data_IF_711582815503
#
_entry.id   IF_711582815503
#
_cell.length_a   1.000
_cell.length_b   1.000
_cell.length_c   1.000
_cell.angle_alpha   90.00
_cell.angle_beta   90.00
_cell.angle_gamma   90.00
#
_symmetry.space_group_name_H-M   'P 1'
#
loop_
_entity.id
_entity.type
_entity.pdbx_description
1 polymer ?
#
# COMPACT_ATOMS: atom_id res chain seq x y z
N UNK A 1 -21.92 21.05 8.43
CA UNK A 1 -20.74 20.54 7.19
C UNK A 1 -20.75 19.23 8.19
N UNK A 2 -21.02 18.47 7.48
CA UNK A 2 -20.76 17.19 7.71
C UNK A 2 -18.87 16.94 7.44
N UNK A 3 -18.20 16.53 8.72
CA UNK A 3 -16.87 16.31 8.47
C UNK A 3 -17.17 14.97 7.92
N UNK A 4 -16.40 14.29 6.72
CA UNK A 4 -16.50 13.17 6.35
C UNK A 4 -14.96 12.21 6.99
N UNK A 5 -15.10 11.54 7.22
CA UNK A 5 -13.92 10.73 8.24
C UNK A 5 -12.87 10.75 7.21
N UNK A 6 -11.36 10.65 7.87
CA UNK A 6 -10.66 10.73 6.65
C UNK A 6 -10.49 9.23 5.92
N UNK A 7 -11.57 8.18 6.29
CA UNK A 7 -11.33 6.44 5.66
C UNK A 7 -12.43 7.31 4.74
N UNK A 8 -13.54 7.71 5.03
CA UNK A 8 -14.36 7.72 3.46
C UNK A 8 -13.99 8.88 2.42
N UNK A 9 -13.25 10.10 3.11
CA UNK A 9 -12.55 10.83 2.18
C UNK A 9 -12.03 10.21 1.05
N UNK A 10 -10.63 9.50 1.73
CA UNK A 10 -9.60 8.30 0.72
C UNK A 10 -10.58 7.32 -0.19
N UNK A 11 -11.66 6.73 0.22
CA UNK A 11 -12.31 5.89 -0.56
C UNK A 11 -12.90 6.36 -1.68
N UNK A 12 -13.76 7.31 -1.50
CA UNK A 12 -14.32 8.40 -2.59
C UNK A 12 -13.39 9.08 -3.26
N UNK A 13 -12.23 9.64 -3.20
CA UNK A 13 -11.08 10.47 -3.92
C UNK A 13 -10.59 9.13 -5.04
N UNK A 14 -9.83 7.88 -4.67
CA UNK A 14 -9.70 6.62 -5.27
C UNK A 14 -10.47 6.27 -6.52
N UNK A 15 -11.94 6.56 -6.27
CA UNK A 15 -12.73 5.90 -7.12
C UNK A 15 -13.55 7.07 -8.02
N UNK A 16 -13.86 8.47 -8.05
CA UNK A 16 -13.39 9.40 -8.61
C UNK A 16 -12.11 9.31 -9.93
N UNK A 17 -11.00 8.96 -9.57
CA UNK A 17 -9.94 9.03 -9.87
C UNK A 17 -10.19 8.04 -11.30
N UNK A 18 -10.28 6.95 -10.51
CA UNK A 18 -10.12 5.55 -11.59
C UNK A 18 -11.20 5.59 -12.63
N UNK A 19 -12.85 5.89 -12.17
CA UNK A 19 -14.00 6.38 -12.87
C UNK A 19 -13.50 8.12 -13.73
N UNK A 20 -12.69 8.47 -13.45
CA UNK A 20 -12.27 9.66 -14.48
C UNK A 20 -10.84 9.06 -15.56
N UNK A 21 -10.57 7.92 -15.57
CA UNK A 21 -9.81 6.78 -16.60
C UNK A 21 -8.31 7.47 -16.52
N UNK A 22 -7.97 7.89 -14.99
CA UNK A 22 -6.20 7.88 -14.59
C UNK A 22 -6.19 6.03 -14.23
N UNK A 23 -5.05 6.44 -14.81
CA UNK A 23 -4.29 5.12 -15.10
C UNK A 23 -3.58 4.29 -13.96
N UNK A 24 -3.40 5.57 -12.80
CA UNK A 24 -2.68 5.50 -11.60
C UNK A 24 -3.18 5.97 -10.36
N UNK A 25 -3.56 5.78 -9.65
CA UNK A 25 -3.51 6.57 -8.26
C UNK A 25 -2.58 6.34 -6.88
N UNK A 26 -2.24 7.54 -6.63
CA UNK A 26 -1.25 7.37 -5.41
C UNK A 26 -1.94 7.90 -4.10
N UNK A 27 -1.94 7.09 -3.17
CA UNK A 27 -2.70 7.20 -2.17
C UNK A 27 -1.21 7.56 -0.45
N UNK A 28 -1.21 8.53 0.18
CA UNK A 28 -0.11 8.90 0.98
C UNK A 28 -0.89 8.93 2.22
N UNK A 29 -0.88 8.13 3.34
CA UNK A 29 -1.33 8.00 4.46
C UNK A 29 0.07 8.71 5.75
N UNK A 30 -0.23 10.00 6.00
CA UNK A 30 1.14 9.94 6.69
C UNK A 30 0.51 10.07 8.22
N UNK A 31 -0.14 9.82 9.05
CA UNK A 31 -0.75 9.40 10.64
C UNK A 31 0.45 8.55 10.97
N UNK A 32 0.81 7.78 10.60
CA UNK A 32 1.18 6.64 11.33
C UNK A 32 2.77 7.26 11.70
N UNK A 33 3.51 7.60 10.46
CA UNK A 33 4.68 8.48 10.63
C UNK A 33 4.62 9.54 11.78
N UNK A 34 3.44 10.37 11.84
CA UNK A 34 3.37 11.28 12.58
C UNK A 34 3.35 10.60 14.15
N UNK A 35 2.56 9.56 14.26
CA UNK A 35 2.65 9.02 15.33
C UNK A 35 3.67 8.50 16.29
N UNK A 36 4.76 7.83 15.33
CA UNK A 36 6.02 7.46 15.51
C UNK A 36 7.12 8.44 16.22
N UNK A 37 7.09 9.40 15.48
CA UNK A 37 7.89 10.62 16.08
C UNK A 37 7.38 11.32 17.40
N UNK A 38 5.89 11.11 17.63
CA UNK A 38 5.75 11.53 18.86
C UNK A 38 5.74 9.98 19.94
N UNK A 39 6.27 9.33 19.86
CA UNK A 39 6.34 7.96 20.53
C UNK A 39 5.02 7.40 20.95
N UNK A 40 3.93 7.97 20.16
CA UNK A 40 2.96 7.49 20.37
C UNK A 40 2.05 5.89 20.10
N UNK A 41 2.92 4.77 20.32
CA UNK A 41 2.25 3.51 19.63
C UNK A 41 0.99 3.87 19.79
N UNK A 42 0.38 2.96 20.73
CA UNK A 42 -1.25 3.16 20.84
C UNK A 42 -1.82 3.97 19.36
N UNK A 43 -1.60 4.94 19.68
CA UNK A 43 -2.15 5.67 18.28
C UNK A 43 -1.46 5.59 16.84
N UNK A 44 -0.79 4.85 16.99
CA UNK A 44 -0.28 4.37 15.67
C UNK A 44 -1.07 3.03 15.39
N UNK A 45 -0.80 1.99 16.34
CA UNK A 45 -2.17 1.06 15.94
C UNK A 45 -2.76 1.32 15.52
N UNK A 46 -3.85 2.25 16.54
CA UNK A 46 -5.47 3.07 16.30
C UNK A 46 -5.48 3.07 14.71
N UNK A 47 -4.52 4.40 13.73
CA UNK A 47 -4.32 4.54 12.89
C UNK A 47 -4.23 3.11 11.85
N UNK A 48 -3.34 2.35 11.88
CA UNK A 48 -3.06 0.89 11.00
C UNK A 48 -4.38 0.59 10.82
N UNK A 49 -5.07 -0.21 12.18
CA UNK A 49 -6.66 -0.37 12.32
C UNK A 49 -7.61 0.60 10.96
N UNK A 50 -7.79 1.48 11.56
CA UNK A 50 -8.45 2.35 10.62
C UNK A 50 -8.16 2.15 9.44
N UNK A 51 -6.97 2.45 8.76
CA UNK A 51 -6.05 2.21 7.43
C UNK A 51 -6.76 0.81 6.53
N UNK A 52 -6.68 -0.32 7.33
CA UNK A 52 -7.01 -1.52 7.37
C UNK A 52 -8.42 -1.75 6.99
N UNK A 53 -9.31 -1.34 8.17
CA UNK A 53 -10.67 -0.91 8.10
C UNK A 53 -10.82 -0.65 6.23
N UNK A 54 -10.42 1.05 6.25
CA UNK A 54 -10.83 1.61 5.10
C UNK A 54 -10.20 0.98 3.78
N UNK A 55 -9.17 0.33 3.95
CA UNK A 55 -8.83 -0.41 2.80
C UNK A 55 -9.98 -1.51 2.07
N UNK A 56 -9.90 -2.58 3.08
CA UNK A 56 -10.80 -4.00 2.88
C UNK A 56 -12.03 -3.04 2.36
N UNK A 57 -13.01 -2.21 2.88
CA UNK A 57 -13.56 -1.33 2.05
C UNK A 57 -13.75 -1.04 0.83
N UNK A 58 -12.30 -0.36 0.41
CA UNK A 58 -12.13 0.02 -0.99
C UNK A 58 -11.64 -1.11 -2.03
N UNK A 59 -10.91 -2.40 -1.22
CA UNK A 59 -10.72 -3.35 -1.95
C UNK A 59 -12.13 -4.63 -2.44
N UNK A 60 -13.01 -4.15 -1.72
CA UNK A 60 -14.39 -5.06 -1.77
C UNK A 60 -15.27 -4.23 -3.37
N UNK A 61 -14.66 -2.97 -3.32
CA UNK A 61 -15.11 -2.45 -4.99
C UNK A 61 -14.12 -2.40 -6.20
N UNK A 62 -12.75 -2.85 -5.84
CA UNK A 62 -12.13 -3.21 -7.07
C UNK A 62 -12.45 -4.22 -7.55
N UNK A 63 -12.11 -4.39 -9.43
CA UNK A 63 -11.97 -5.82 -9.54
C UNK A 63 -10.71 -5.91 -9.37
N UNK A 64 -9.68 -7.08 -8.46
CA UNK A 64 -8.68 -7.31 -8.92
C UNK A 64 -8.50 -8.63 -9.53
N UNK A 65 -9.58 -9.38 -10.22
CA UNK A 65 -9.34 -10.48 -10.43
C UNK A 65 -8.84 -9.99 -12.25
N UNK A 66 -9.48 -8.51 -13.03
CA UNK A 66 -9.58 -8.44 -14.24
C UNK A 66 -8.85 -7.20 -14.73
N UNK A 67 -8.89 -5.70 -13.41
CA UNK A 67 -8.75 -4.31 -14.11
C UNK A 67 -7.69 -3.90 -13.30
N UNK A 68 -7.81 -4.60 -12.23
CA UNK A 68 -6.67 -3.23 -10.92
C UNK A 68 -5.88 -3.48 -9.98
N UNK A 69 -4.26 -3.53 -10.41
CA UNK A 69 -3.57 -3.85 -9.74
C UNK A 69 -3.39 -2.73 -8.87
N UNK A 70 -3.51 -3.39 -6.92
CA UNK A 70 -3.16 -2.81 -5.47
C UNK A 70 -1.72 -3.05 -5.05
N UNK A 71 -1.49 -2.17 -4.98
CA UNK A 71 -0.21 -1.82 -4.20
C UNK A 71 0.30 -1.75 -2.89
N UNK A 72 0.58 -2.25 -1.85
CA UNK A 72 0.76 -1.87 -0.53
C UNK A 72 2.01 -1.46 0.03
N UNK A 73 2.49 -0.10 0.63
CA UNK A 73 4.00 -0.56 1.27
C UNK A 73 3.85 0.88 2.21
N UNK A 74 5.19 0.97 2.69
CA UNK A 74 5.18 2.18 3.03
C UNK A 74 6.88 2.60 2.11
N UNK A 75 6.97 4.09 2.65
CA UNK A 75 8.33 5.17 2.23
C UNK A 75 9.35 4.33 3.43
N UNK A 76 9.25 4.54 4.62
CA UNK A 76 10.28 4.21 5.36
C UNK A 76 9.93 3.90 6.70
N UNK A 77 10.67 3.31 7.58
CA UNK A 77 10.09 2.39 8.78
C UNK A 77 10.51 4.20 9.86
N UNK A 78 9.52 4.08 11.08
CA UNK A 78 9.64 4.91 11.87
C UNK A 78 9.58 4.52 12.91
N UNK A 79 10.81 4.29 13.88
CA UNK A 79 10.01 3.62 14.79
C UNK A 79 9.58 4.18 16.39
N UNK A 80 8.35 4.06 16.84
CA UNK A 80 7.85 4.43 17.72
C UNK A 80 8.87 4.45 19.39
N UNK A 81 9.65 3.80 19.43
CA UNK A 81 10.79 3.72 20.39
C UNK A 81 11.91 4.91 20.16
N UNK A 82 12.04 4.92 19.16
CA UNK A 82 13.45 6.19 18.81
C UNK A 82 12.69 7.52 18.41
N UNK A 83 11.62 7.59 17.92
CA UNK A 83 11.13 8.93 17.33
C UNK A 83 11.75 8.90 15.90
N UNK A 84 12.62 7.58 15.03
CA UNK A 84 13.56 8.66 14.37
C UNK A 84 12.95 7.35 13.00
N UNK A 85 13.67 8.04 11.65
CA UNK A 85 13.67 6.55 10.88
C UNK A 85 14.64 5.81 11.13
N UNK A 86 14.56 4.15 10.43
CA UNK A 86 15.14 3.33 10.78
C UNK A 86 15.38 3.05 9.34
N UNK A 87 16.54 1.94 9.07
CA UNK A 87 16.97 1.19 7.92
C UNK A 87 16.49 0.23 7.76
N UNK A 88 15.11 -0.10 8.18
CA UNK A 88 14.45 -1.34 8.40
C UNK A 88 14.02 -1.76 7.31
N UNK A 89 13.78 -2.78 6.19
CA UNK A 89 12.68 -2.72 5.33
C UNK A 89 11.52 -2.67 5.73
N UNK A 90 10.46 -2.02 4.94
CA UNK A 90 9.30 -1.76 5.16
C UNK A 90 8.33 -3.28 4.17
N UNK A 91 6.94 -3.52 4.52
CA UNK A 91 6.49 -4.72 3.79
C UNK A 91 6.02 -4.52 2.71
N UNK A 92 6.07 -5.02 1.54
CA UNK A 92 5.23 -4.71 -0.14
C UNK A 92 4.53 -5.86 0.35
N UNK A 93 3.04 -5.66 -0.33
CA UNK A 93 1.95 -6.57 -0.79
C UNK A 93 1.39 -6.00 -2.24
N UNK A 94 1.22 -6.67 -3.13
CA UNK A 94 0.87 -7.09 -4.55
C UNK A 94 -0.40 -7.46 -4.78
N UNK A 95 -1.17 -6.77 -5.10
CA UNK A 95 -2.56 -7.64 -5.92
C UNK A 95 -2.91 -7.85 -7.40
N UNK A 96 -3.75 -8.30 -7.86
CA UNK A 96 -4.29 -8.06 -9.03
C UNK A 96 -4.12 -9.08 -9.90
N UNK A 97 -4.67 -9.00 -11.77
CA UNK A 97 -5.10 -9.84 -12.42
C UNK A 97 -3.10 -10.31 -12.81
N UNK A 98 -3.06 -11.65 -12.95
CA UNK A 98 -1.86 -12.54 -13.13
C UNK A 98 -0.86 -12.56 -11.81
N UNK A 99 -1.31 -11.66 -10.93
CA UNK A 99 -0.61 -11.87 -9.43
C UNK A 99 -0.13 -13.44 -9.04
N UNK A 100 1.22 -13.78 -9.21
CA UNK A 100 0.89 -14.97 -8.62
C UNK A 100 0.78 -14.76 -7.03
N UNK A 101 0.12 -15.44 -6.31
CA UNK A 101 -0.19 -15.67 -5.21
C UNK A 101 1.02 -15.98 -4.39
N UNK A 102 1.07 -16.16 -3.16
CA UNK A 102 2.30 -16.86 -2.23
C UNK A 102 1.20 -17.05 -0.78
N UNK A 103 2.34 -17.84 -0.22
CA UNK A 103 1.74 -18.49 1.22
C UNK A 103 1.86 -17.45 2.67
N UNK A 104 2.26 -16.14 2.17
CA UNK A 104 1.98 -15.33 2.83
C UNK A 104 0.76 -14.81 3.61
N UNK A 105 0.32 -14.27 4.58
CA UNK A 105 -1.18 -14.54 5.07
C UNK A 105 -1.08 -13.09 5.94
N UNK A 106 -0.03 -12.60 5.89
CA UNK A 106 -0.25 -11.65 7.45
C UNK A 106 0.95 -10.06 6.29
N UNK A 107 -0.03 -8.97 6.64
CA UNK A 107 0.88 -7.56 6.19
C UNK A 107 1.72 -7.67 7.16
N UNK A 108 3.48 -7.87 7.43
CA UNK A 108 4.26 -7.26 8.73
C UNK A 108 5.63 -7.73 7.77
N UNK A 109 6.88 -6.90 8.36
CA UNK A 109 8.43 -7.32 7.73
C UNK A 109 8.52 -8.10 7.50
N UNK A 110 8.21 -8.71 8.82
CA UNK A 110 9.07 -10.79 9.15
C UNK A 110 8.18 -11.57 8.13
N UNK A 111 6.54 -11.73 8.04
CA UNK A 111 6.13 -12.31 6.94
C UNK A 111 6.42 -12.09 5.45
N UNK A 112 5.86 -10.52 5.33
CA UNK A 112 6.53 -9.92 3.76
C UNK A 112 8.13 -10.73 3.14
N UNK A 113 8.93 -10.68 4.14
CA UNK A 113 10.11 -11.05 4.09
C UNK A 113 10.26 -12.48 3.49
N UNK A 114 9.59 -13.39 3.64
CA UNK A 114 9.32 -14.60 2.78
C UNK A 114 8.14 -14.61 1.54
N UNK A 115 7.98 -13.49 1.39
CA UNK A 115 6.56 -13.79 0.14
C UNK A 115 7.65 -14.06 -1.32
N UNK A 116 7.01 -14.03 -2.07
CA UNK A 116 7.01 -14.13 -3.41
C UNK A 116 7.99 -12.96 -4.36
N UNK A 117 7.31 -11.61 -3.64
CA UNK A 117 8.54 -10.67 -4.34
C UNK A 117 9.89 -10.36 -3.49
N UNK A 118 10.28 -11.47 -2.74
CA UNK A 118 11.26 -11.74 -1.81
C UNK A 118 12.26 -9.84 -1.50
N UNK A 119 13.76 -9.40 -1.41
CA UNK A 119 13.54 -8.17 -1.52
C UNK A 119 13.68 -7.55 -2.41
N UNK A 120 12.84 -6.18 -2.20
CA UNK A 120 12.85 -5.38 -3.18
C UNK A 120 13.67 -3.99 -2.86
N UNK A 121 14.45 -3.27 -3.91
CA UNK A 121 14.61 -1.92 -3.70
C UNK A 121 13.24 -0.90 -3.99
N UNK A 122 12.93 0.23 -3.49
CA UNK A 122 11.82 0.99 -3.32
C UNK A 122 11.57 1.15 -4.83
N UNK A 123 12.62 2.19 -5.67
CA UNK A 123 12.92 2.01 -6.85
C UNK A 123 12.75 0.77 -7.86
N UNK A 124 12.55 -0.16 -7.93
CA UNK A 124 12.23 -1.39 -8.39
C UNK A 124 10.06 -1.55 -8.64
N UNK A 125 9.36 -1.17 -7.28
CA UNK A 125 8.63 -1.32 -7.15
C UNK A 125 7.49 -0.29 -8.57
N UNK A 126 7.32 1.03 -8.92
CA UNK A 126 7.38 1.34 -10.21
C UNK A 126 7.64 0.46 -11.34
N UNK A 127 9.05 0.00 -12.08
CA UNK A 127 8.69 -0.74 -13.03
C UNK A 127 7.91 -2.14 -12.83
N UNK A 128 7.79 -2.90 -11.78
CA UNK A 128 7.01 -3.72 -11.32
C UNK A 128 5.58 -3.29 -12.06
N UNK A 129 5.12 -2.88 -11.98
CA UNK A 129 3.50 -2.07 -11.76
C UNK A 129 3.78 -2.19 -13.30
N UNK A 130 4.42 -0.97 -14.20
CA UNK A 130 4.50 -0.90 -15.42
C UNK A 130 4.31 -1.64 -16.09
N UNK A 131 5.53 -2.75 -15.66
CA UNK A 131 4.95 -3.86 -16.81
C UNK A 131 4.07 -4.39 -16.61
N UNK A 132 3.50 -5.12 -15.36
CA UNK A 132 2.02 -5.85 -15.12
C UNK A 132 0.80 -4.94 -16.07
N UNK A 133 1.52 -3.32 -15.70
CA UNK A 133 0.06 -2.95 -16.54
C UNK A 133 0.09 -3.08 -17.75
N UNK A 134 0.98 -3.22 -18.75
CA UNK A 134 1.60 -3.66 -20.22
C UNK A 134 2.10 -2.29 -20.60
N UNK A 135 2.37 -1.28 -19.99
CA UNK A 135 2.64 -0.25 -20.44
C UNK A 135 4.43 0.29 -20.60
N UNK A 136 5.38 -0.83 -20.40
CA UNK A 136 6.72 -0.86 -20.80
C UNK A 136 6.94 -1.72 -22.03
N UNK A 137 7.81 -1.51 -22.61
CA UNK A 137 8.27 -2.91 -23.56
C UNK A 137 8.50 -4.08 -22.77
N UNK A 138 8.07 -5.05 -23.32
CA UNK A 138 8.93 -6.36 -22.77
C UNK A 138 10.23 -6.56 -23.49
N UNK A 139 11.12 -6.93 -22.15
CA UNK A 139 12.67 -7.63 -22.39
C UNK A 139 12.45 -8.98 -23.27
N UNK A 140 13.47 -9.39 -24.34
CA UNK A 140 13.25 -9.92 -24.99
C UNK A 140 12.58 -10.41 -26.13
N UNK A 141 11.82 -9.29 -26.66
CA UNK A 141 10.91 -9.23 -27.85
C UNK A 141 11.20 -8.06 -28.64
#
# INVERSE_FOLDING_TARGET
RSTLSPSSAASDVYKRQLGNGYDFVFLHIKATDVASHDHAADKKVAFIERVDKSLGEALDRLDLEQETYVLITADHTTSTRTGKHEGDPVPVALAGPEVRPDDVSRFDEVSCARGGLCRLRGMDLMPILMNLLGKVKRFGF
#
